data_IF_181740527424
#
_entry.id   IF_181740527424
#
_cell.length_a   1.000
_cell.length_b   1.000
_cell.length_c   1.000
_cell.angle_alpha   90.00
_cell.angle_beta   90.00
_cell.angle_gamma   90.00
#
_symmetry.space_group_name_H-M   'P 1'
#
loop_
_entity.id
_entity.type
_entity.pdbx_description
1 polymer ?
#
# COMPACT_ATOMS: atom_id res chain seq x y z
N UNK A 1 -47.76 25.66 -51.07
CA UNK A 1 -46.27 25.07 -51.00
C UNK A 1 -46.47 23.92 -50.37
N UNK A 2 -46.57 22.84 -50.71
CA UNK A 2 -45.49 21.48 -49.95
C UNK A 2 -46.75 20.83 -48.57
N UNK A 3 -46.18 19.54 -48.35
CA UNK A 3 -47.39 18.58 -47.79
C UNK A 3 -46.60 17.44 -47.34
N UNK A 4 -47.44 16.43 -46.47
CA UNK A 4 -46.87 14.92 -45.77
C UNK A 4 -46.36 15.56 -44.52
N UNK A 5 -46.07 14.34 -43.27
CA UNK A 5 -47.01 13.58 -42.78
C UNK A 5 -46.30 13.09 -41.79
N UNK A 6 -46.96 12.45 -40.98
CA UNK A 6 -46.97 11.65 -39.63
C UNK A 6 -46.41 10.35 -39.78
N UNK A 7 -45.14 10.05 -38.79
CA UNK A 7 -44.95 8.84 -38.43
C UNK A 7 -44.79 8.45 -36.80
N UNK A 8 -45.26 7.52 -36.35
CA UNK A 8 -44.66 7.00 -34.78
C UNK A 8 -43.70 6.28 -34.68
N UNK A 9 -43.84 5.74 -32.87
CA UNK A 9 -42.83 4.51 -32.37
C UNK A 9 -41.53 4.83 -32.00
N UNK A 10 -41.48 4.40 -31.00
CA UNK A 10 -42.31 3.74 -29.69
C UNK A 10 -41.44 4.06 -28.12
N UNK A 11 -41.72 4.44 -26.92
CA UNK A 11 -41.32 4.86 -25.92
C UNK A 11 -40.43 3.68 -25.15
N UNK A 12 -39.82 4.90 -24.10
CA UNK A 12 -39.20 3.96 -23.31
C UNK A 12 -39.86 3.97 -22.05
N UNK A 13 -39.42 2.73 -21.06
CA UNK A 13 -40.06 1.78 -20.18
C UNK A 13 -40.73 2.65 -18.92
N UNK A 14 -41.01 2.20 -18.02
CA UNK A 14 -42.36 3.28 -17.08
C UNK A 14 -41.34 3.14 -15.90
N UNK A 15 -40.95 3.93 -14.48
CA UNK A 15 -41.08 4.55 -13.68
C UNK A 15 -42.33 3.78 -12.57
N UNK A 16 -42.12 2.91 -11.99
CA UNK A 16 -43.34 2.71 -11.03
C UNK A 16 -43.13 3.81 -9.55
N UNK A 17 -43.83 4.65 -9.68
CA UNK A 17 -44.83 5.15 -8.88
C UNK A 17 -45.99 4.47 -8.03
N UNK A 18 -45.70 3.66 -7.06
CA UNK A 18 -46.97 3.48 -6.21
C UNK A 18 -47.48 4.45 -5.46
N UNK A 19 -48.14 5.43 -5.02
CA UNK A 19 -49.13 5.69 -4.41
C UNK A 19 -49.76 5.11 -3.42
N UNK A 20 -49.83 5.34 -1.75
CA UNK A 20 -50.66 5.11 -0.97
C UNK A 20 -50.59 6.15 -0.02
N UNK A 21 -51.86 6.68 -0.12
CA UNK A 21 -52.07 7.75 0.76
C UNK A 21 -52.62 6.96 2.01
N UNK A 22 -51.91 7.52 3.22
CA UNK A 22 -52.24 8.33 4.53
C UNK A 22 -52.14 9.32 4.99
N UNK A 23 -53.05 9.94 5.71
CA UNK A 23 -53.21 10.71 6.41
C UNK A 23 -52.43 12.13 7.02
N UNK A 24 -52.73 13.21 6.64
CA UNK A 24 -52.66 14.26 8.06
C UNK A 24 -52.48 13.94 9.18
N UNK A 25 -51.12 14.22 10.12
CA UNK A 25 -51.22 14.63 10.94
C UNK A 25 -49.75 14.84 11.95
N UNK A 26 -49.28 15.62 13.21
CA UNK A 26 -47.86 15.53 12.63
C UNK A 26 -47.02 15.25 13.45
N UNK A 27 -45.34 14.81 13.11
CA UNK A 27 -44.32 14.18 13.77
C UNK A 27 -44.14 14.70 14.86
N UNK A 28 -44.56 14.60 16.14
CA UNK A 28 -43.60 14.86 17.49
C UNK A 28 -44.28 13.81 18.34
N UNK A 29 -42.95 12.59 18.49
CA UNK A 29 -43.73 11.46 18.66
C UNK A 29 -42.76 10.62 18.52
N UNK A 30 -41.87 10.12 17.67
CA UNK A 30 -41.04 8.93 16.97
C UNK A 30 -40.04 9.00 16.95
N UNK A 31 -39.30 9.38 18.21
CA UNK A 31 -37.47 9.38 18.48
C UNK A 31 -37.32 9.20 19.98
N UNK A 32 -38.27 9.17 20.59
CA UNK A 32 -37.97 8.49 22.35
C UNK A 32 -38.19 6.58 22.39
N UNK A 33 -39.28 6.04 21.42
CA UNK A 33 -39.51 5.02 21.52
C UNK A 33 -37.98 3.59 21.09
N UNK A 34 -37.83 4.31 19.47
CA UNK A 34 -36.32 3.65 19.30
C UNK A 34 -35.53 3.44 20.30
N UNK A 35 -35.00 4.22 20.97
CA UNK A 35 -33.54 4.22 21.85
C UNK A 35 -33.66 3.17 22.69
N UNK A 36 -34.88 2.88 23.55
CA UNK A 36 -35.29 2.26 24.70
C UNK A 36 -35.32 0.54 24.11
N UNK A 37 -35.51 0.59 23.08
CA UNK A 37 -36.00 -1.49 22.73
C UNK A 37 -34.06 -2.29 22.52
N UNK A 38 -33.41 -0.84 21.92
CA UNK A 38 -32.26 -1.62 21.35
C UNK A 38 -31.00 -1.73 22.77
N UNK A 39 -30.85 -0.29 23.73
CA UNK A 39 -30.18 -0.72 24.38
C UNK A 39 -30.38 -1.87 25.51
N UNK A 40 -31.78 -2.15 25.89
CA UNK A 40 -32.30 -2.87 27.24
C UNK A 40 -32.37 -4.44 26.28
N UNK A 41 -32.16 -4.77 25.63
CA UNK A 41 -31.64 -6.12 25.05
C UNK A 41 -30.81 -7.00 25.12
N UNK A 42 -29.51 -5.38 24.61
CA UNK A 42 -27.74 -6.09 25.05
C UNK A 42 -27.67 -5.98 26.04
N UNK A 43 -28.04 -5.63 27.15
CA UNK A 43 -27.76 -5.49 28.67
C UNK A 43 -28.24 -7.10 29.08
N UNK A 44 -29.43 -7.10 29.16
CA UNK A 44 -29.99 -8.46 29.03
C UNK A 44 -29.39 -9.91 28.73
N UNK A 45 -28.85 -9.85 27.69
CA UNK A 45 -28.23 -11.09 27.43
C UNK A 45 -26.59 -10.97 27.78
N UNK A 46 -25.94 -9.98 28.28
CA UNK A 46 -24.88 -9.98 29.01
C UNK A 46 -25.00 -10.22 30.11
N UNK A 47 -26.08 -10.02 30.65
CA UNK A 47 -26.55 -10.66 32.08
C UNK A 47 -26.57 -11.98 32.42
N UNK A 48 -26.92 -12.56 31.12
CA UNK A 48 -27.54 -14.12 30.79
C UNK A 48 -26.49 -15.18 30.79
N UNK A 49 -25.30 -14.94 29.98
CA UNK A 49 -24.11 -15.20 29.69
C UNK A 49 -23.23 -15.32 31.14
N UNK A 50 -23.39 -14.45 31.99
CA UNK A 50 -22.27 -14.23 33.01
C UNK A 50 -23.31 -14.88 33.80
N UNK A 51 -24.62 -15.38 33.72
CA UNK A 51 -25.22 -16.39 34.58
C UNK A 51 -25.04 -17.76 34.14
N UNK A 52 -24.74 -17.90 33.20
CA UNK A 52 -24.29 -19.44 32.46
C UNK A 52 -23.32 -19.72 32.83
N UNK A 53 -22.15 -18.66 33.05
CA UNK A 53 -20.82 -19.45 33.55
C UNK A 53 -20.55 -20.03 34.86
N UNK A 54 -21.68 -19.39 35.72
CA UNK A 54 -21.61 -19.74 37.27
C UNK A 54 -22.28 -20.79 37.56
N UNK A 55 -22.81 -21.49 36.55
CA UNK A 55 -23.64 -22.50 36.55
C UNK A 55 -22.87 -24.24 36.09
N UNK A 56 -21.50 -23.72 35.24
CA UNK A 56 -21.04 -24.99 34.49
C UNK A 56 -19.83 -25.97 35.46
N UNK A 57 -19.59 -24.87 36.89
CA UNK A 57 -18.53 -25.84 37.67
C UNK A 57 -18.76 -26.63 38.61
N UNK A 58 -18.72 -27.66 37.50
CA UNK A 58 -19.57 -29.05 37.83
C UNK A 58 -17.90 -29.67 38.45
N UNK A 59 -17.69 -29.58 39.66
CA UNK A 59 -16.54 -31.12 40.62
C UNK A 59 -15.54 -31.77 39.68
N UNK A 60 -14.06 -31.43 39.48
CA UNK A 60 -13.09 -32.14 39.83
C UNK A 60 -13.59 -33.57 41.01
N UNK A 61 -13.22 -34.85 40.50
CA UNK A 61 -12.88 -35.62 41.80
C UNK A 61 -11.90 -36.53 41.66
N UNK A 62 -11.46 -35.19 42.66
CA UNK A 62 -9.82 -35.71 42.80
C UNK A 62 -9.25 -34.72 43.62
N UNK A 63 -9.79 -33.99 44.60
CA UNK A 63 -8.66 -33.61 45.89
C UNK A 63 -9.19 -33.74 47.10
N UNK A 64 -8.35 -33.93 48.04
CA UNK A 64 -8.98 -34.30 49.81
C UNK A 64 -8.94 -32.84 50.13
N UNK A 65 -9.90 -32.90 51.35
CA UNK A 65 -9.81 -31.38 52.22
C UNK A 65 -8.99 -31.38 53.38
N UNK A 66 -9.10 -30.38 53.24
CA UNK A 66 -9.05 -29.93 55.01
C UNK A 66 -8.12 -28.55 55.42
N UNK A 67 -8.46 -27.58 56.20
CA UNK A 67 -7.45 -26.78 56.78
C UNK A 67 -7.19 -25.22 56.69
N UNK A 68 -8.15 -24.76 57.58
CA UNK A 68 -7.42 -23.02 57.81
C UNK A 68 -6.80 -23.17 58.88
N UNK A 69 -6.07 -21.79 59.32
CA UNK A 69 -5.66 -20.60 58.56
C UNK A 69 -4.53 -20.40 59.68
N UNK A 70 -3.58 -19.21 59.61
CA UNK A 70 -2.50 -18.58 60.37
C UNK A 70 -1.49 -18.26 59.30
N UNK A 71 -0.79 -17.23 59.34
CA UNK A 71 -0.80 -15.58 60.14
C UNK A 71 0.99 -15.54 60.16
N UNK A 72 0.96 -14.61 60.10
CA UNK A 72 1.79 -13.15 60.36
C UNK A 72 3.44 -13.07 59.85
N UNK A 73 3.75 -11.58 59.22
CA UNK A 73 4.85 -10.98 59.42
C UNK A 73 6.78 -11.51 59.03
N UNK A 74 6.91 -10.42 58.11
CA UNK A 74 8.25 -10.01 58.63
C UNK A 74 9.36 -10.34 57.21
N UNK A 75 9.56 -9.16 56.34
CA UNK A 75 10.53 -8.39 56.67
C UNK A 75 11.77 -8.37 56.24
N UNK A 76 12.35 -7.95 55.27
CA UNK A 76 13.82 -7.62 54.76
C UNK A 76 14.72 -9.00 54.04
N UNK A 77 15.55 -8.32 53.52
CA UNK A 77 16.43 -7.04 52.71
C UNK A 77 17.60 -7.56 51.73
N UNK A 78 17.72 -7.54 50.58
CA UNK A 78 18.78 -7.15 49.60
C UNK A 78 19.51 -8.44 49.81
N UNK A 79 20.86 -7.91 48.73
CA UNK A 79 20.79 -9.00 47.51
C UNK A 79 22.10 -9.32 46.73
N UNK A 80 22.11 -10.07 45.84
CA UNK A 80 23.35 -10.29 45.18
C UNK A 80 24.20 -11.62 44.87
N UNK A 81 24.72 -11.96 43.46
CA UNK A 81 25.29 -12.58 42.92
C UNK A 81 26.29 -13.33 44.00
N UNK A 82 26.86 -15.18 43.61
CA UNK A 82 27.85 -15.23 42.30
C UNK A 82 28.18 -16.56 42.34
N UNK A 83 28.18 -17.34 41.04
CA UNK A 83 29.24 -18.43 40.67
C UNK A 83 29.76 -19.68 40.62
N UNK A 84 29.60 -20.38 39.51
CA UNK A 84 30.16 -21.65 39.28
C UNK A 84 30.02 -23.58 40.11
N UNK A 85 30.24 -24.07 39.30
CA UNK A 85 30.50 -25.38 39.40
C UNK A 85 30.32 -26.48 38.72
N UNK A 86 30.62 -27.29 37.55
CA UNK A 86 31.73 -28.40 37.23
C UNK A 86 30.56 -30.07 37.44
N UNK A 87 31.00 -30.86 36.95
CA UNK A 87 31.42 -31.30 35.69
C UNK A 87 30.56 -32.41 34.84
N UNK A 88 31.09 -33.53 33.92
CA UNK A 88 31.98 -34.57 33.39
C UNK A 88 31.37 -35.58 32.01
N UNK A 89 32.65 -35.50 31.37
CA UNK A 89 32.66 -36.48 30.35
C UNK A 89 31.89 -37.80 30.17
N UNK A 90 31.38 -38.54 29.29
CA UNK A 90 32.17 -39.43 28.37
C UNK A 90 31.32 -40.00 26.75
N UNK A 91 32.56 -40.05 26.05
CA UNK A 91 31.96 -40.88 24.84
C UNK A 91 32.92 -41.74 24.60
N UNK A 92 32.74 -42.70 23.72
CA UNK A 92 32.86 -43.18 21.80
C UNK A 92 32.79 -43.56 21.68
N UNK A 93 32.99 -43.94 20.20
CA UNK A 93 34.04 -44.02 19.30
C UNK A 93 33.55 -44.59 18.17
N UNK A 94 34.53 -43.76 16.51
CA UNK A 94 34.11 -44.73 15.50
C UNK A 94 33.97 -43.41 13.82
N UNK A 95 35.19 -43.83 13.24
CA UNK A 95 35.70 -43.81 12.16
C UNK A 95 35.69 -42.61 11.04
N UNK A 96 36.95 -42.39 11.20
CA UNK A 96 37.81 -42.47 9.98
C UNK A 96 37.80 -41.49 8.58
N UNK A 97 38.60 -40.19 9.14
CA UNK A 97 39.00 -39.75 7.73
C UNK A 97 38.91 -41.11 6.47
N UNK A 98 39.10 -40.20 4.97
CA UNK A 98 39.35 -40.19 3.54
C UNK A 98 39.31 -38.84 2.45
N UNK A 99 40.36 -38.62 2.31
CA UNK A 99 40.17 -37.13 1.75
C UNK A 99 40.15 -37.33 -0.29
N UNK A 100 39.81 -37.00 -1.25
CA UNK A 100 39.88 -37.33 -2.60
C UNK A 100 38.54 -35.95 -2.36
N UNK A 101 39.71 -35.29 -3.91
CA UNK A 101 39.70 -34.12 -4.71
C UNK A 101 37.97 -33.90 -5.52
N UNK A 102 36.93 -33.31 -4.63
CA UNK A 102 35.78 -33.24 -5.32
C UNK A 102 36.03 -32.64 -6.36
N UNK A 103 35.73 -32.57 -7.72
CA UNK A 103 35.53 -31.70 -8.89
C UNK A 103 34.72 -30.44 -8.31
N UNK A 104 34.70 -29.53 -8.78
CA UNK A 104 33.66 -28.30 -8.58
C UNK A 104 32.79 -28.53 -9.69
N UNK A 105 31.25 -29.01 -9.50
CA UNK A 105 30.44 -28.67 -9.93
C UNK A 105 30.08 -27.19 -10.23
N UNK A 106 30.20 -26.68 -11.72
CA UNK A 106 29.92 -25.44 -11.39
C UNK A 106 28.10 -25.34 -11.51
N UNK A 107 27.51 -24.77 -10.15
CA UNK A 107 26.40 -24.39 -10.39
C UNK A 107 26.06 -23.91 -11.63
N UNK A 108 25.98 -23.99 -12.91
CA UNK A 108 25.26 -23.69 -13.81
C UNK A 108 23.52 -22.88 -12.82
N UNK A 109 23.74 -22.14 -13.03
CA UNK A 109 22.45 -20.86 -12.07
C UNK A 109 21.37 -21.45 -13.47
N UNK A 110 20.52 -21.66 -13.13
CA UNK A 110 19.04 -21.97 -13.80
C UNK A 110 19.22 -20.49 -15.28
N UNK A 111 18.61 -19.94 -16.10
CA UNK A 111 18.77 -19.12 -16.96
C UNK A 111 18.49 -18.30 -16.18
N UNK A 112 18.41 -17.44 -15.68
CA UNK A 112 17.48 -15.70 -14.99
C UNK A 112 16.48 -15.55 -16.07
N UNK A 113 15.31 -16.09 -15.31
CA UNK A 113 13.75 -14.94 -16.58
C UNK A 113 14.54 -13.99 -16.68
N UNK A 114 13.92 -13.81 -18.14
CA UNK A 114 14.52 -12.14 -18.64
C UNK A 114 13.58 -10.80 -17.86
N UNK A 115 14.52 -10.13 -17.19
CA UNK A 115 13.84 -8.93 -16.92
C UNK A 115 12.36 -8.56 -17.50
N UNK A 116 11.81 -7.59 -16.79
CA UNK A 116 10.49 -6.97 -17.49
C UNK A 116 10.08 -5.95 -17.00
N UNK A 117 9.86 -4.87 -17.65
CA UNK A 117 9.09 -3.64 -17.47
C UNK A 117 7.95 -3.48 -17.93
N UNK A 118 6.20 -3.80 -17.10
CA UNK A 118 5.67 -3.15 -18.05
C UNK A 118 4.85 -1.70 -17.65
N UNK A 119 4.54 -1.18 -18.32
CA UNK A 119 3.48 0.51 -18.50
C UNK A 119 2.38 0.24 -19.15
N UNK A 120 1.82 1.27 -18.75
CA UNK A 120 0.22 1.50 -19.25
C UNK A 120 0.04 2.92 -19.75
N UNK A 121 -0.35 3.15 -21.13
CA UNK A 121 -0.79 4.56 -21.61
C UNK A 121 -1.76 4.79 -22.25
N UNK A 122 -2.25 5.72 -22.94
CA UNK A 122 -2.96 5.70 -23.41
C UNK A 122 -2.66 6.35 -24.84
N UNK A 123 -3.80 5.80 -25.67
CA UNK A 123 -4.07 5.89 -27.46
C UNK A 123 -5.23 6.48 -27.85
N UNK A 124 -4.87 8.16 -28.21
CA UNK A 124 -6.08 8.83 -28.86
C UNK A 124 -7.22 7.81 -29.38
N UNK A 125 -8.20 7.84 -29.71
CA UNK A 125 -9.33 6.78 -30.27
C UNK A 125 -9.47 5.52 -29.85
N UNK A 126 -8.16 5.05 -29.37
CA UNK A 126 -7.93 4.11 -29.07
C UNK A 126 -8.33 2.62 -27.43
N UNK A 127 -7.86 4.11 -26.77
CA UNK A 127 -8.21 4.45 -25.19
C UNK A 127 -6.88 3.68 -24.43
N UNK A 128 -7.10 2.99 -23.46
CA UNK A 128 -5.75 2.21 -22.67
C UNK A 128 -4.89 1.13 -23.35
N UNK A 129 -4.16 1.04 -23.23
CA UNK A 129 -2.53 0.34 -23.95
C UNK A 129 -1.87 -0.12 -22.98
N UNK A 130 -1.05 -1.92 -23.39
CA UNK A 130 -0.41 -2.17 -22.63
C UNK A 130 0.90 -2.29 -23.13
N UNK A 131 1.94 -2.13 -22.72
CA UNK A 131 3.00 -1.95 -23.15
C UNK A 131 4.11 -2.78 -22.03
N UNK A 132 5.25 -3.46 -23.42
CA UNK A 132 6.51 -3.74 -22.67
C UNK A 132 7.61 -2.90 -23.35
N UNK A 133 8.00 -2.64 -22.09
CA UNK A 133 9.16 -1.47 -22.46
C UNK A 133 11.01 -2.03 -22.93
N UNK A 134 11.62 -1.98 -23.84
CA UNK A 134 12.46 -2.40 -24.42
C UNK A 134 13.55 -1.51 -24.80
N UNK A 135 14.76 -1.08 -24.11
CA UNK A 135 15.18 0.02 -24.51
C UNK A 135 14.90 1.66 -24.18
N UNK A 136 15.18 2.12 -25.19
CA UNK A 136 13.94 3.41 -25.31
C UNK A 136 12.48 3.37 -26.25
N UNK A 137 12.19 2.17 -26.26
CA UNK A 137 10.84 2.02 -27.07
C UNK A 137 9.94 1.10 -26.06
N UNK A 138 8.97 0.73 -26.58
CA UNK A 138 7.53 0.21 -25.96
C UNK A 138 6.65 -0.32 -26.94
N UNK A 139 7.06 -1.80 -26.81
CA UNK A 139 6.23 -2.57 -27.51
C UNK A 139 4.71 -2.45 -27.09
N UNK A 140 4.00 -2.39 -28.20
CA UNK A 140 2.21 -2.44 -27.72
C UNK A 140 1.54 -4.02 -27.82
N UNK A 141 1.32 -4.32 -26.75
CA UNK A 141 0.89 -5.80 -26.00
C UNK A 141 -0.49 -6.26 -26.37
N UNK A 142 -1.12 -4.84 -26.14
CA UNK A 142 -2.45 -4.85 -25.70
C UNK A 142 -3.60 -5.82 -26.72
N UNK A 143 -4.02 -6.71 -25.69
CA UNK A 143 -4.66 -8.43 -26.54
C UNK A 143 -5.72 -8.52 -25.18
N UNK A 144 -7.27 -7.54 -25.06
CA UNK A 144 -7.75 -8.14 -24.07
C UNK A 144 -8.28 -9.49 -24.66
N UNK A 145 -8.46 -10.13 -25.54
CA UNK A 145 -8.80 -11.61 -25.76
C UNK A 145 -7.87 -12.67 -25.37
N UNK A 146 -6.29 -11.93 -24.98
CA UNK A 146 -5.22 -12.78 -24.26
C UNK A 146 -4.70 -12.43 -22.95
N UNK A 147 -5.90 -11.60 -22.03
CA UNK A 147 -6.07 -11.26 -20.82
C UNK A 147 -4.67 -9.88 -20.74
N UNK A 148 -4.34 -9.55 -21.86
CA UNK A 148 -3.44 -8.17 -21.39
C UNK A 148 -4.60 -7.00 -22.28
N UNK A 149 -5.82 -6.87 -21.47
CA UNK A 149 -6.47 -5.34 -22.06
C UNK A 149 -5.79 -4.38 -20.78
N UNK A 150 -5.35 -4.63 -19.79
CA UNK A 150 -4.77 -3.69 -19.24
C UNK A 150 -3.80 -4.29 -18.32
N UNK A 151 -2.86 -4.13 -17.44
CA UNK A 151 -1.89 -4.32 -16.41
C UNK A 151 -2.32 -5.24 -15.44
N UNK A 152 -3.31 -4.65 -14.94
CA UNK A 152 -4.36 -5.48 -13.94
C UNK A 152 -4.56 -6.49 -14.67
N UNK A 153 -5.74 -6.41 -15.93
CA UNK A 153 -6.17 -7.74 -16.14
C UNK A 153 -5.17 -9.08 -16.45
N UNK A 154 -3.61 -8.46 -16.77
CA UNK A 154 -2.36 -9.27 -17.14
C UNK A 154 -2.53 -10.34 -15.71
N UNK A 155 -2.28 -9.35 -14.17
CA UNK A 155 -2.16 -9.50 -13.03
C UNK A 155 -3.40 -10.99 -12.51
N UNK A 156 -4.62 -10.38 -12.97
CA UNK A 156 -5.63 -11.14 -12.40
C UNK A 156 -5.44 -12.63 -13.44
N UNK A 157 -4.95 -12.91 -14.92
CA UNK A 157 -5.32 -13.81 -15.30
C UNK A 157 -3.82 -14.67 -15.02
N UNK A 158 -2.61 -14.03 -15.02
CA UNK A 158 -1.43 -14.63 -14.25
C UNK A 158 -1.27 -14.86 -12.89
N UNK A 159 -2.07 -14.07 -12.04
CA UNK A 159 -1.54 -14.24 -10.65
C UNK A 159 0.03 -14.68 -10.20
N UNK A 160 1.16 -14.38 -10.91
CA UNK A 160 2.48 -14.73 -10.62
C UNK A 160 3.46 -13.66 -11.30
N UNK A 161 4.02 -13.25 -11.00
CA UNK A 161 5.41 -12.89 -11.70
C UNK A 161 5.95 -13.19 -12.73
N UNK A 162 6.23 -14.23 -12.67
CA UNK A 162 6.31 -15.30 -13.69
C UNK A 162 5.42 -15.99 -14.93
N UNK A 163 4.33 -15.81 -14.21
CA UNK A 163 2.90 -16.01 -15.39
C UNK A 163 3.01 -14.52 -16.18
N UNK A 164 2.90 -13.52 -15.77
CA UNK A 164 2.94 -12.04 -16.34
C UNK A 164 4.02 -11.75 -17.80
N UNK A 165 4.83 -12.24 -16.89
CA UNK A 165 6.07 -12.19 -17.97
C UNK A 165 5.99 -12.89 -18.84
N UNK A 166 5.86 -14.65 -18.72
CA UNK A 166 5.74 -15.63 -20.19
C UNK A 166 4.35 -15.42 -21.18
N UNK A 167 3.57 -14.72 -20.14
CA UNK A 167 2.59 -13.93 -20.94
C UNK A 167 2.61 -13.04 -22.07
N UNK A 168 3.47 -11.65 -21.23
CA UNK A 168 3.43 -10.37 -21.81
C UNK A 168 4.61 -10.87 -23.21
N UNK A 169 5.70 -11.75 -22.52
CA UNK A 169 6.75 -12.09 -23.67
C UNK A 169 5.98 -12.73 -24.95
N UNK A 170 5.48 -13.82 -24.47
CA UNK A 170 4.39 -14.86 -25.95
C UNK A 170 3.89 -13.70 -26.94
N UNK A 171 2.85 -12.58 -26.27
CA UNK A 171 1.85 -11.66 -27.03
C UNK A 171 3.24 -10.84 -27.75
N UNK A 172 4.04 -10.24 -26.91
CA UNK A 172 5.17 -9.26 -27.32
C UNK A 172 5.87 -9.70 -29.09
N UNK A 173 6.20 -11.35 -28.49
CA UNK A 173 6.42 -12.14 -30.19
C UNK A 173 5.77 -11.36 -31.27
N UNK A 174 4.86 -11.32 -30.81
CA UNK A 174 3.79 -11.46 -32.13
C UNK A 174 3.42 -9.65 -32.52
N UNK A 175 3.83 -8.96 -31.35
CA UNK A 175 3.50 -7.38 -31.83
C UNK A 175 3.92 -6.87 -32.68
N UNK A 176 3.03 -6.19 -33.58
CA UNK A 176 3.78 -5.30 -34.43
C UNK A 176 4.19 -3.48 -34.60
N UNK A 177 3.68 -3.19 -33.06
CA UNK A 177 3.81 -1.81 -32.99
C UNK A 177 4.84 -1.47 -31.75
N UNK A 178 5.54 -0.11 -32.07
CA UNK A 178 6.64 -0.28 -31.42
C UNK A 178 6.41 1.77 -31.07
N UNK A 179 6.59 1.94 -29.97
CA UNK A 179 6.75 3.61 -29.68
C UNK A 179 7.61 3.58 -29.22
N UNK A 180 8.23 4.97 -29.39
CA UNK A 180 9.36 5.62 -28.05
C UNK A 180 8.85 6.10 -27.27
N UNK A 181 9.72 6.04 -26.21
CA UNK A 181 9.21 6.00 -24.96
C UNK A 181 9.29 7.50 -24.78
N UNK A 182 9.64 8.77 -25.12
CA UNK A 182 9.69 10.31 -25.42
C UNK A 182 8.71 10.81 -26.18
N UNK A 183 7.79 9.76 -26.81
CA UNK A 183 6.40 9.81 -27.41
C UNK A 183 5.30 9.37 -26.30
N UNK A 184 5.62 8.71 -25.38
CA UNK A 184 4.46 8.35 -24.33
C UNK A 184 4.99 9.39 -22.96
N UNK A 185 6.14 9.54 -22.57
CA UNK A 185 6.38 9.94 -21.66
C UNK A 185 6.10 11.79 -21.71
N UNK A 186 4.98 12.15 -21.14
CA UNK A 186 4.52 13.83 -21.56
C UNK A 186 2.84 13.79 -20.82
N UNK A 187 2.96 15.03 -20.44
CA UNK A 187 1.60 15.16 -19.87
C UNK A 187 0.48 14.67 -20.69
N UNK A 188 -0.35 14.00 -19.54
CA UNK A 188 -2.10 13.31 -19.60
C UNK A 188 -2.51 14.33 -21.04
N UNK A 189 -3.30 13.80 -21.99
CA UNK A 189 -3.64 14.71 -23.42
C UNK A 189 -5.16 13.59 -24.32
N UNK A 190 -6.31 14.11 -24.49
CA UNK A 190 -6.71 13.56 -25.06
C UNK A 190 -6.26 13.19 -26.53
N UNK A 191 -5.42 13.95 -27.04
CA UNK A 191 -5.87 14.47 -28.06
C UNK A 191 -4.20 13.71 -28.58
N UNK A 192 -2.89 13.22 -27.60
CA UNK A 192 -1.71 12.82 -27.98
C UNK A 192 -1.62 11.47 -26.85
N UNK A 193 -0.85 11.04 -27.54
CA UNK A 193 -0.61 9.24 -26.99
C UNK A 193 0.54 9.30 -25.29
N UNK A 194 0.05 8.80 -24.36
CA UNK A 194 1.21 9.52 -23.19
C UNK A 194 1.02 8.42 -22.36
N UNK A 195 1.58 8.43 -21.07
CA UNK A 195 2.06 7.57 -19.88
C UNK A 195 0.94 7.42 -19.05
N UNK A 196 0.11 6.61 -18.47
CA UNK A 196 -0.62 6.47 -17.85
C UNK A 196 -0.05 5.61 -15.88
N UNK A 197 -0.64 5.99 -15.36
CA UNK A 197 -0.43 5.14 -14.06
C UNK A 197 -0.10 3.72 -14.41
N UNK A 198 0.95 2.79 -14.26
CA UNK A 198 1.06 1.14 -14.49
C UNK A 198 0.13 0.26 -14.57
N UNK A 199 -0.70 0.79 -13.25
CA UNK A 199 -2.44 -0.06 -13.48
C UNK A 199 -3.20 1.01 -12.80
N UNK A 200 -4.34 0.77 -12.86
CA UNK A 200 -5.66 1.13 -12.16
C UNK A 200 -5.72 0.49 -11.14
N UNK A 201 -5.08 0.54 -9.71
CA UNK A 201 -5.20 0.22 -8.65
C UNK A 201 -6.34 -0.04 -7.52
N UNK A 202 -7.41 -0.95 -7.74
CA UNK A 202 -8.17 -1.16 -7.04
C UNK A 202 -8.24 -0.86 -5.64
N UNK A 203 -7.15 -0.63 -4.93
CA UNK A 203 -6.46 -0.21 -3.82
C UNK A 203 -5.11 0.26 -3.38
N UNK A 204 -5.06 1.36 -2.94
CA UNK A 204 -3.85 1.63 -2.33
C UNK A 204 -4.10 1.68 -0.87
N UNK A 205 -2.51 0.80 -0.41
CA UNK A 205 -2.29 0.64 1.10
C UNK A 205 -1.17 1.85 1.08
N UNK A 206 -0.74 2.30 2.44
CA UNK A 206 0.39 2.73 2.89
C UNK A 206 1.02 2.13 4.30
N UNK A 207 2.22 1.99 4.57
CA UNK A 207 2.83 1.52 5.41
C UNK A 207 3.87 2.93 6.09
N UNK A 208 3.76 3.26 6.97
CA UNK A 208 4.41 4.27 7.20
C UNK A 208 5.48 3.74 8.26
N UNK A 209 6.37 5.06 9.16
CA UNK A 209 7.53 4.47 9.64
C UNK A 209 8.45 2.90 9.69
N UNK A 210 8.75 3.24 8.48
CA UNK A 210 9.56 2.05 8.07
C UNK A 210 10.60 2.31 7.99
N UNK A 211 11.52 3.56 8.06
CA UNK A 211 12.97 3.86 8.19
C UNK A 211 13.09 4.78 9.79
N UNK A 212 14.03 4.50 10.28
CA UNK A 212 14.64 5.42 11.19
C UNK A 212 14.70 6.73 11.08
N UNK A 213 15.31 7.17 10.22
CA UNK A 213 14.77 8.26 10.26
C UNK A 213 13.19 9.11 9.81
N UNK A 214 12.72 8.65 9.49
CA UNK A 214 11.57 8.80 9.05
C UNK A 214 10.74 9.50 10.65
N UNK A 215 10.83 7.96 11.46
CA UNK A 215 10.23 7.67 13.17
C UNK A 215 11.07 9.09 13.62
N UNK A 216 12.37 9.18 13.70
CA UNK A 216 12.98 10.66 14.09
C UNK A 216 12.10 11.87 14.29
N UNK A 217 11.96 12.02 12.83
CA UNK A 217 11.60 13.53 12.12
C UNK A 217 10.46 13.33 12.68
N UNK A 218 9.16 12.83 12.89
CA UNK A 218 7.97 12.53 13.15
C UNK A 218 7.80 12.77 14.46
N UNK A 219 8.36 12.06 15.32
CA UNK A 219 8.54 12.47 16.92
C UNK A 219 8.94 13.57 17.07
N UNK A 220 10.02 14.51 16.48
CA UNK A 220 10.33 15.85 16.87
C UNK A 220 9.60 16.81 16.71
N UNK A 221 8.54 16.54 15.23
CA UNK A 221 7.53 17.52 14.91
C UNK A 221 6.01 17.20 15.44
N UNK A 222 5.75 16.25 16.46
CA UNK A 222 4.65 16.33 17.05
C UNK A 222 4.87 16.19 18.56
N UNK A 223 5.82 17.02 18.81
CA UNK A 223 6.18 17.48 20.14
C UNK A 223 5.81 18.65 20.72
N UNK A 224 5.62 19.93 20.06
CA UNK A 224 5.34 20.79 20.39
C UNK A 224 3.93 21.66 21.21
N UNK A 225 3.05 20.35 21.20
CA UNK A 225 1.98 20.16 21.49
C UNK A 225 1.19 19.40 22.86
N UNK A 226 2.81 18.16 22.94
CA UNK A 226 2.47 17.68 24.07
C UNK A 226 1.53 16.01 24.34
N UNK A 227 0.53 16.24 23.32
CA UNK A 227 -0.76 15.21 23.14
C UNK A 227 -0.05 14.01 22.56
N UNK A 228 1.20 13.81 22.00
CA UNK A 228 1.00 12.76 21.15
C UNK A 228 2.35 12.30 21.10
N UNK A 229 3.34 12.73 21.92
CA UNK A 229 5.01 12.25 21.73
C UNK A 229 4.92 10.37 21.92
N UNK A 230 6.02 9.79 20.92
CA UNK A 230 6.14 8.27 21.46
C UNK A 230 5.63 7.95 20.60
N UNK A 231 4.30 7.77 19.48
CA UNK A 231 3.71 6.95 18.91
C UNK A 231 4.04 6.82 18.18
N UNK A 232 5.09 7.19 17.24
CA UNK A 232 5.95 6.90 16.01
C UNK A 232 7.04 6.13 16.46
N UNK A 233 7.55 6.40 17.28
CA UNK A 233 8.83 5.69 18.30
C UNK A 233 8.13 4.06 18.36
N UNK A 234 7.49 4.15 19.06
CA UNK A 234 6.62 2.98 19.86
C UNK A 234 6.06 1.97 18.56
N UNK A 235 5.35 2.42 17.05
CA UNK A 235 5.07 1.83 15.94
C UNK A 235 6.61 1.00 15.62
N UNK A 236 7.36 2.23 15.57
CA UNK A 236 8.59 1.60 15.21
C UNK A 236 9.67 -0.05 15.45
N UNK A 237 9.16 0.58 17.23
CA UNK A 237 9.58 -0.73 17.84
C UNK A 237 8.41 -1.97 17.99
N UNK A 238 7.54 -1.33 17.39
CA UNK A 238 6.67 -2.87 17.93
C UNK A 238 6.58 -4.00 16.04
N UNK A 239 5.85 -4.95 16.87
CA UNK A 239 5.83 -5.94 15.42
C UNK A 239 4.77 -5.60 14.82
N UNK A 240 4.05 -5.06 15.27
CA UNK A 240 2.62 -4.56 14.08
C UNK A 240 3.04 -3.02 13.82
N UNK A 241 2.97 -3.11 12.41
CA UNK A 241 3.79 -2.00 12.35
C UNK A 241 2.34 -1.06 11.61
N UNK A 242 2.22 0.52 11.40
CA UNK A 242 1.35 1.21 10.48
C UNK A 242 0.99 0.80 9.33
N UNK A 243 -0.32 0.69 9.16
CA UNK A 243 -1.09 0.82 7.82
C UNK A 243 -2.14 1.40 7.62
N UNK A 244 -2.12 2.01 7.03
CA UNK A 244 -3.52 3.19 6.29
C UNK A 244 -3.42 2.60 4.63
N UNK A 245 -5.16 3.27 4.66
CA UNK A 245 -5.58 3.15 3.53
C UNK A 245 -5.07 4.70 2.65
N UNK A 246 -5.13 4.66 1.50
CA UNK A 246 -4.19 5.83 0.83
C UNK A 246 -4.36 6.41 -0.21
N UNK A 247 -5.60 5.13 -1.24
CA UNK A 247 -6.46 6.06 -2.37
C UNK A 247 -6.88 4.59 -2.77
N UNK A 248 -7.62 5.23 -3.58
CA UNK A 248 -8.85 4.90 -4.87
C UNK A 248 -8.16 5.32 -6.22
N UNK A 249 -8.08 4.36 -7.16
CA UNK A 249 -7.89 4.41 -8.73
C UNK A 249 -7.96 5.83 -9.18
N UNK A 250 -9.47 6.81 -8.72
CA UNK A 250 -9.61 7.86 -9.02
C UNK A 250 -8.80 8.68 -8.35
N UNK A 251 -7.81 8.65 -7.22
CA UNK A 251 -7.39 9.15 -6.47
C UNK A 251 -5.53 8.89 -6.77
N UNK A 252 -5.57 8.44 -7.52
CA UNK A 252 -4.12 7.92 -8.09
C UNK A 252 -3.53 8.46 -8.99
N UNK A 253 -2.74 9.45 -9.55
CA UNK A 253 -1.68 9.70 -10.57
C UNK A 253 -0.64 8.96 -11.31
N UNK A 254 -0.36 9.15 -12.81
CA UNK A 254 0.74 8.44 -13.37
C UNK A 254 1.43 9.56 -13.21
N UNK A 255 2.47 9.01 -14.20
CA UNK A 255 3.42 9.99 -14.88
C UNK A 255 3.27 11.33 -15.06
N UNK A 256 3.71 12.39 -15.29
CA UNK A 256 3.27 13.66 -16.05
C UNK A 256 1.53 14.16 -15.47
N UNK A 257 1.15 13.22 -14.59
CA UNK A 257 -0.47 14.34 -14.39
C UNK A 257 -0.21 14.55 -12.96
N UNK A 258 -0.51 15.72 -12.62
CA UNK A 258 -0.38 16.19 -11.86
C UNK A 258 -0.85 16.12 -9.85
N UNK A 259 0.04 15.80 -9.23
CA UNK A 259 -0.42 15.52 -7.89
C UNK A 259 -0.77 17.00 -7.06
N UNK A 260 -2.06 16.66 -6.29
CA UNK A 260 -2.50 17.75 -5.10
C UNK A 260 -1.61 17.97 -4.33
N UNK A 261 -1.99 19.03 -3.72
CA UNK A 261 -2.03 19.82 -2.70
C UNK A 261 -3.21 20.72 -2.45
N UNK A 262 -3.53 20.24 -0.94
CA UNK A 262 -5.02 20.47 -0.50
C UNK A 262 -5.31 22.09 -0.44
N UNK A 263 -6.43 22.74 -0.77
CA UNK A 263 -6.67 24.13 -0.37
C UNK A 263 -6.58 24.47 1.19
N UNK A 264 -6.51 23.84 2.05
CA UNK A 264 -6.35 23.92 3.54
C UNK A 264 -5.28 23.55 4.30
N UNK A 265 -4.19 22.70 3.20
CA UNK A 265 -2.64 22.87 3.75
C UNK A 265 -1.71 23.80 3.59
N UNK A 266 -1.21 23.93 4.31
CA UNK A 266 -0.16 25.29 4.26
C UNK A 266 1.78 24.18 3.97
N UNK A 267 1.12 22.83 4.83
CA UNK A 267 2.56 22.09 4.93
C UNK A 267 2.29 20.88 4.09
N UNK A 268 1.86 20.56 2.90
CA UNK A 268 2.50 19.11 2.21
C UNK A 268 3.34 18.56 1.40
N UNK A 269 4.15 17.89 1.81
CA UNK A 269 5.18 17.22 1.33
C UNK A 269 5.03 15.92 0.47
N UNK A 270 6.30 15.97 -0.32
CA UNK A 270 6.65 14.83 -1.33
C UNK A 270 7.21 13.48 -0.39
N UNK A 271 6.18 12.19 -0.28
CA UNK A 271 7.65 10.97 0.58
C UNK A 271 7.52 10.04 -0.51
N UNK A 272 8.83 10.00 -0.92
CA UNK A 272 9.06 9.15 -2.05
C UNK A 272 9.42 7.89 -1.79
N UNK A 273 8.97 6.86 -2.35
CA UNK A 273 9.10 5.28 -1.94
C UNK A 273 9.17 4.26 -2.72
N UNK A 274 9.55 3.49 -2.07
CA UNK A 274 8.56 1.75 -3.42
C UNK A 274 7.87 1.44 -2.91
N UNK A 275 7.04 1.35 -3.88
CA UNK A 275 5.75 0.37 -4.12
C UNK A 275 5.88 -0.86 -4.66
N UNK A 276 4.99 -1.72 -3.56
CA UNK A 276 4.83 -2.93 -3.87
C UNK A 276 3.31 -3.68 -4.67
N UNK A 277 3.17 -4.31 -5.57
CA UNK A 277 2.00 -4.97 -6.30
C UNK A 277 1.06 -6.06 -6.03
N UNK A 278 0.62 -6.58 -5.60
CA UNK A 278 0.41 -7.77 -4.85
C UNK A 278 -0.68 -8.55 -6.28
N UNK A 279 -0.33 -10.22 -5.84
CA UNK A 279 -1.47 -10.68 -6.69
C UNK A 279 -2.90 -11.27 -5.12
N UNK A 280 -3.48 -11.75 -6.00
CA UNK A 280 -4.91 -12.87 -4.52
C UNK A 280 -4.41 -12.80 -3.77
N UNK A 281 -3.20 -13.72 -3.99
CA UNK A 281 -2.91 -14.55 -2.99
C UNK A 281 -1.21 -13.82 -1.83
N UNK A 282 -1.39 -12.35 -2.06
CA UNK A 282 -0.67 -11.37 -1.16
C UNK A 282 0.87 -11.69 -2.02
N UNK A 283 0.95 -12.51 -3.13
CA UNK A 283 2.01 -12.57 -3.93
C UNK A 283 2.92 -11.59 -4.37
N UNK A 284 4.01 -10.37 -4.00
CA UNK A 284 4.15 -9.57 -4.55
C UNK A 284 4.56 -9.73 -6.48
N UNK A 285 3.69 -9.17 -7.64
CA UNK A 285 3.91 -9.44 -8.69
C UNK A 285 4.84 -8.26 -9.31
N UNK A 286 4.88 -6.88 -8.96
CA UNK A 286 5.85 -6.10 -9.30
C UNK A 286 5.98 -4.79 -8.29
N UNK A 287 6.96 -3.95 -8.77
CA UNK A 287 7.75 -3.07 -7.95
C UNK A 287 7.21 -1.86 -8.73
N UNK A 288 6.96 -0.49 -7.86
CA UNK A 288 6.65 1.10 -8.79
C UNK A 288 7.79 1.81 -7.75
N UNK A 289 8.18 3.13 -8.84
CA UNK A 289 8.00 4.52 -8.01
C UNK A 289 6.85 4.96 -7.09
N UNK A 290 6.67 5.06 -5.89
CA UNK A 290 5.85 5.91 -5.84
C UNK A 290 5.86 7.31 -4.79
N UNK A 291 4.88 8.03 -4.87
CA UNK A 291 4.55 9.02 -4.04
C UNK A 291 3.28 9.37 -3.34
N UNK A 292 3.43 9.47 -1.68
CA UNK A 292 2.89 9.45 -0.78
C UNK A 292 2.23 10.87 -0.42
N UNK A 293 1.92 11.53 -1.04
CA UNK A 293 1.59 13.18 -1.19
C UNK A 293 0.82 13.34 0.39
N UNK A 294 1.10 14.00 1.05
CA UNK A 294 1.00 14.20 2.58
C UNK A 294 0.91 15.56 3.18
N UNK A 295 0.11 16.11 3.77
CA UNK A 295 -0.66 17.27 3.98
C UNK A 295 -0.49 16.87 5.73
N UNK A 296 1.21 17.52 5.96
CA UNK A 296 1.66 17.01 7.15
C UNK A 296 1.36 17.78 8.56
N UNK A 297 0.98 19.30 8.24
CA UNK A 297 0.48 20.43 8.88
C UNK A 297 -0.73 19.34 9.73
N UNK A 298 -1.61 19.33 8.73
CA UNK A 298 -3.14 18.44 9.18
C UNK A 298 -2.45 17.11 9.79
N UNK A 299 -1.85 16.84 9.70
CA UNK A 299 -1.63 15.45 10.31
C UNK A 299 -0.60 15.40 11.56
N UNK A 300 0.07 16.74 11.58
CA UNK A 300 0.86 16.95 12.96
C UNK A 300 -0.47 17.42 13.98
N UNK A 301 -1.15 18.06 13.54
CA UNK A 301 -2.35 18.83 14.43
C UNK A 301 -2.71 17.73 15.07
N UNK A 302 -2.94 16.64 14.55
CA UNK A 302 -4.06 15.28 15.52
C UNK A 302 -3.53 14.38 14.50
N UNK A 303 -3.37 12.80 15.10
CA UNK A 303 -3.21 11.62 14.39
C UNK A 303 -4.57 11.14 14.04
N UNK A 304 -5.67 11.45 14.37
CA UNK A 304 -6.87 11.12 14.04
C UNK A 304 -6.85 11.84 12.91
N UNK A 305 -6.46 12.98 12.56
CA UNK A 305 -6.74 13.71 11.04
C UNK A 305 -5.98 12.63 10.04
N UNK A 306 -5.14 11.77 10.42
CA UNK A 306 -4.28 11.26 8.87
C UNK A 306 -5.22 10.85 8.08
N UNK A 307 -6.58 10.59 7.93
CA UNK A 307 -7.32 10.09 7.03
C UNK A 307 -7.49 11.43 5.82
N UNK A 308 -7.33 12.36 6.84
CA UNK A 308 -7.11 13.82 5.33
C UNK A 308 -6.11 14.50 5.28
N UNK A 309 -5.09 14.27 5.60
CA UNK A 309 -4.05 14.35 5.19
C UNK A 309 -3.21 13.59 4.09
N UNK A 310 -3.93 12.48 4.27
CA UNK A 310 -3.30 11.83 3.46
C UNK A 310 -4.15 10.99 1.98
N UNK A 311 -6.06 11.26 2.15
CA UNK A 311 -6.71 10.84 1.37
C UNK A 311 -7.14 12.07 0.66
N UNK A 312 -7.20 12.26 -0.64
CA UNK A 312 -7.63 13.66 -1.79
C UNK A 312 -7.25 13.60 -2.96
N UNK A 313 -8.19 14.36 -3.60
CA UNK A 313 -7.86 14.18 -5.20
C UNK A 313 -6.02 13.97 -5.49
N UNK A 314 -5.41 13.57 -6.58
CA UNK A 314 -4.00 13.42 -6.14
C UNK A 314 -3.09 13.40 -5.25
N UNK A 315 -3.77 12.22 -4.43
CA UNK A 315 -2.77 12.39 -3.05
C UNK A 315 -1.89 11.10 -3.56
N UNK A 316 -2.09 10.27 -4.00
CA UNK A 316 -0.76 9.60 -4.99
C UNK A 316 -0.88 9.48 -6.06
N UNK A 317 0.88 9.04 -6.49
CA UNK A 317 1.33 8.88 -7.95
C UNK A 317 2.15 7.35 -7.74
N UNK A 318 1.91 6.65 -8.62
CA UNK A 318 3.20 5.47 -9.00
C UNK A 318 3.40 5.79 -10.52
N UNK A 319 4.96 5.20 -10.68
CA UNK A 319 5.14 4.73 -11.73
C UNK A 319 6.28 4.93 -12.24
N UNK A 320 7.32 5.45 -13.91
CA UNK A 320 6.39 4.83 -14.45
C UNK A 320 5.92 3.87 -15.50
N UNK A 321 6.39 2.11 -14.43
CA UNK A 321 6.17 1.34 -14.94
C UNK A 321 5.87 0.59 -13.61
N UNK A 322 5.63 -0.51 -13.98
CA UNK A 322 5.34 -2.24 -13.00
C UNK A 322 7.10 -3.11 -13.16
N UNK A 323 7.70 -2.78 -12.96
CA UNK A 323 8.82 -3.42 -12.71
C UNK A 323 8.42 -5.26 -12.14
N UNK A 324 8.96 -6.44 -12.83
CA UNK A 324 8.68 -7.16 -12.38
C UNK A 324 9.95 -7.98 -11.22
N UNK A 325 9.75 -8.38 -10.46
CA UNK A 325 10.72 -9.29 -9.32
C UNK A 325 12.30 -9.37 -9.84
N UNK A 326 12.10 -10.18 -11.37
CA UNK A 326 13.20 -10.26 -11.77
C UNK A 326 14.22 -9.55 -12.74
N UNK A 327 13.15 -7.97 -12.93
CA UNK A 327 13.65 -6.92 -13.11
C UNK A 327 14.45 -5.80 -12.13
N UNK A 328 13.88 -5.97 -11.13
CA UNK A 328 14.30 -5.53 -9.59
C UNK A 328 15.39 -6.06 -8.51
N UNK A 329 15.73 -7.78 -8.76
CA UNK A 329 16.59 -8.54 -8.04
C UNK A 329 16.21 -8.27 -6.92
N UNK A 330 16.94 -7.57 -5.76
CA UNK A 330 16.84 -7.30 -4.36
C UNK A 330 16.25 -6.08 -4.25
N UNK A 331 14.89 -6.00 -3.75
CA UNK A 331 14.22 -4.75 -3.74
C UNK A 331 14.69 -3.96 -2.40
N UNK A 332 15.21 -4.29 -1.59
CA UNK A 332 16.06 -4.00 -0.22
C UNK A 332 17.13 -3.58 -0.49
N UNK A 333 18.03 -3.01 -1.78
CA UNK A 333 19.54 -2.18 -2.29
C UNK A 333 19.49 -1.32 -3.44
N UNK A 334 17.84 -1.06 -3.51
CA UNK A 334 17.37 0.17 -4.27
C UNK A 334 18.49 1.87 -3.92
N UNK A 335 19.01 2.44 -4.99
CA UNK A 335 18.74 3.47 -4.98
C UNK A 335 17.52 4.73 -5.32
N UNK A 336 17.36 5.28 -4.14
CA UNK A 336 15.74 6.47 -4.68
C UNK A 336 16.37 7.66 -4.31
N UNK A 337 16.05 8.26 -5.01
CA UNK A 337 16.36 9.89 -5.25
C UNK A 337 14.65 10.63 -5.44
N UNK A 338 15.02 11.59 -4.27
CA UNK A 338 13.70 12.74 -4.31
C UNK A 338 14.18 13.63 -4.84
N UNK A 339 13.43 14.47 -6.23
CA UNK A 339 14.26 15.99 -6.49
C UNK A 339 12.72 17.28 -6.28
N UNK A 340 12.66 18.30 -5.84
CA UNK A 340 11.80 19.17 -6.15
C UNK A 340 12.24 20.38 -7.07
N UNK A 341 11.72 20.09 -7.72
CA UNK A 341 12.22 22.03 -8.48
C UNK A 341 10.76 23.03 -8.52
N UNK A 342 11.16 24.32 -8.25
CA UNK A 342 10.53 25.13 -8.23
C UNK A 342 11.15 26.25 -9.32
N UNK A 343 10.03 26.90 -10.16
CA UNK A 343 10.09 27.66 -10.99
C UNK A 343 11.53 26.82 -12.03
N UNK A 344 11.46 26.11 -11.92
CA UNK A 344 12.45 25.16 -13.30
C UNK A 344 14.06 25.05 -12.76
N UNK A 345 14.07 25.41 -10.80
CA UNK A 345 15.38 25.11 -10.28
C UNK A 345 15.29 24.08 -9.18
N UNK A 346 16.27 23.62 -9.11
CA UNK A 346 16.39 22.56 -8.29
C UNK A 346 16.31 23.10 -6.69
N UNK A 347 15.34 22.65 -5.44
CA UNK A 347 14.84 23.60 -4.32
C UNK A 347 15.36 22.56 -3.23
N UNK A 348 14.65 21.11 -3.88
CA UNK A 348 15.87 20.18 -2.95
C UNK A 348 15.90 18.79 -3.40
N UNK A 349 16.53 18.32 -2.49
CA UNK A 349 17.44 16.91 -3.13
C UNK A 349 17.32 15.73 -1.72
N UNK A 350 17.12 14.68 -2.06
CA UNK A 350 16.99 13.73 -0.72
C UNK A 350 17.44 12.62 -1.20
N UNK A 351 18.21 11.81 -0.83
CA UNK A 351 18.55 10.49 -1.28
C UNK A 351 18.37 9.39 0.01
N UNK A 352 18.13 8.32 -0.18
CA UNK A 352 18.31 7.12 0.70
C UNK A 352 18.63 5.61 -0.30
N UNK A 353 19.16 4.55 0.44
CA UNK A 353 18.91 3.77 -0.48
C UNK A 353 17.74 2.39 0.85
N UNK A 354 17.18 1.49 -0.32
CA UNK A 354 16.04 0.67 0.73
C UNK A 354 16.60 0.01 1.27
N UNK A 355 17.45 -0.56 1.62
CA UNK A 355 18.55 -1.30 2.51
C UNK A 355 18.00 -0.77 3.99
N UNK A 356 17.82 0.47 4.10
CA UNK A 356 17.91 1.09 5.53
C UNK A 356 16.16 1.16 5.79
N UNK A 357 15.37 0.58 5.23
CA UNK A 357 14.19 0.02 5.66
C UNK A 357 13.90 -1.07 6.38
N UNK A 358 13.62 -1.12 7.67
CA UNK A 358 13.47 -1.90 8.79
C UNK A 358 12.61 -3.06 8.67
N UNK A 359 11.34 -2.70 7.82
CA UNK A 359 10.36 -3.27 7.63
C UNK A 359 11.03 -4.25 6.12
N UNK A 360 10.78 -5.44 6.09
CA UNK A 360 10.63 -6.45 4.74
C UNK A 360 9.50 -5.86 4.02
N UNK A 361 9.31 -5.82 2.79
CA UNK A 361 8.25 -6.10 1.64
C UNK A 361 6.74 -6.64 2.25
N UNK A 362 7.52 -8.17 2.05
CA UNK A 362 6.83 -9.68 2.00
C UNK A 362 5.86 -9.54 3.73
N UNK A 363 6.92 -8.96 4.60
CA UNK A 363 6.07 -8.83 5.76
C UNK A 363 5.06 -7.98 6.03
N UNK A 364 5.57 -6.43 5.65
CA UNK A 364 4.20 -5.18 5.38
C UNK A 364 2.52 -6.30 4.81
N UNK A 365 3.24 -6.89 3.35
CA UNK A 365 1.82 -7.62 3.17
C UNK A 365 1.35 -8.56 3.30
N UNK A 366 2.04 -9.36 4.64
CA UNK A 366 1.56 -10.19 5.45
C UNK A 366 0.39 -9.37 6.43
N UNK A 367 1.06 -8.66 7.17
CA UNK A 367 0.21 -7.27 7.89
C UNK A 367 -0.82 -7.18 7.28
N UNK A 368 -0.66 -6.16 5.96
CA UNK A 368 -2.01 -5.87 5.02
C UNK A 368 -2.94 -6.70 4.72
N UNK A 369 -2.77 -8.31 4.51
CA UNK A 369 -3.46 -9.31 4.79
C UNK A 369 -4.00 -9.99 5.66
N UNK A 370 -3.45 -9.84 6.94
CA UNK A 370 -4.09 -10.13 8.49
C UNK A 370 -5.82 -9.96 8.38
N UNK A 371 -6.57 -10.91 7.90
CA UNK A 371 -8.31 -10.53 8.19
C UNK A 371 -8.54 -9.41 7.01
N UNK A 372 -7.79 -9.13 6.45
CA UNK A 372 -8.11 -8.15 5.84
C UNK A 372 -7.88 -8.40 3.94
N UNK A 373 -9.04 -8.99 3.30
CA UNK A 373 -8.45 -9.43 1.91
C UNK A 373 -8.57 -8.50 0.93
N UNK A 374 -7.37 -8.30 0.20
CA UNK A 374 -7.05 -7.38 -0.68
C UNK A 374 -7.33 -7.71 -1.95
N UNK A 375 -7.59 -7.09 -2.94
CA UNK A 375 -8.29 -7.22 -4.67
C UNK A 375 -6.23 -7.77 -5.06
N UNK A 376 -6.46 -8.30 -6.53
CA UNK A 376 -5.40 -8.46 -7.07
C UNK A 376 -5.21 -6.84 -7.45
N UNK A 377 -3.43 -6.59 -8.19
CA UNK A 377 -3.25 -5.29 -8.46
C UNK A 377 -3.66 -4.43 -7.40
N UNK A 378 -4.04 -4.42 -6.07
CA UNK A 378 -3.45 -4.06 -4.71
C UNK A 378 -2.18 -3.21 -4.52
N UNK A 379 -2.02 -1.93 -4.11
CA UNK A 379 -0.54 -1.45 -4.04
C UNK A 379 -0.38 -1.24 -2.63
N UNK A 380 0.70 -1.35 -2.54
CA UNK A 380 1.07 -0.81 -1.42
C UNK A 380 2.30 0.03 -0.86
N UNK A 381 2.56 1.26 -0.49
CA UNK A 381 3.52 2.15 -0.59
C UNK A 381 4.17 2.13 1.00
N UNK A 382 5.52 1.53 0.38
CA UNK A 382 6.42 1.03 2.03
C UNK A 382 7.16 1.94 2.98
N UNK A 383 6.69 2.93 2.68
CA UNK A 383 7.19 4.34 4.09
C UNK A 383 8.47 4.82 3.10
N UNK A 384 8.64 6.22 3.36
CA UNK A 384 9.79 7.21 3.08
C UNK A 384 10.95 6.89 3.88
N UNK A 385 11.90 7.48 3.11
CA UNK A 385 13.52 6.86 4.21
C UNK A 385 14.01 9.01 4.03
N UNK A 386 12.76 9.26 3.01
CA UNK A 386 13.44 10.72 2.53
C UNK A 386 12.61 11.63 3.13
N UNK A 387 12.63 12.88 4.16
CA UNK A 387 12.40 13.46 4.79
C UNK A 387 12.98 15.15 4.35
N UNK A 388 11.58 15.58 3.50
CA UNK A 388 11.59 17.03 3.22
C UNK A 388 11.67 18.29 3.97
N UNK A 389 12.78 18.82 4.37
CA UNK A 389 12.44 19.99 5.35
C UNK A 389 10.86 21.43 4.73
N UNK A 390 10.45 21.90 5.95
CA UNK A 390 9.04 22.39 6.11
C UNK A 390 9.69 23.40 5.22
N UNK A 391 10.30 24.28 4.99
CA UNK A 391 10.40 25.54 3.95
C UNK A 391 10.29 24.37 2.39
N UNK A 392 10.74 23.72 1.97
CA UNK A 392 10.35 22.76 1.00
C UNK A 392 9.26 22.31 0.48
N UNK A 393 7.81 22.47 1.41
CA UNK A 393 6.56 21.97 1.46
C UNK A 393 6.47 22.94 -0.44
N UNK A 394 5.45 21.53 -0.64
CA UNK A 394 5.01 21.94 -2.13
C UNK A 394 4.21 22.75 -2.18
N UNK A 395 4.70 23.62 -3.52
CA UNK A 395 3.55 24.81 -4.17
C UNK A 395 3.27 24.55 -5.14
N UNK A 396 1.92 25.18 -5.59
CA UNK A 396 1.25 25.09 -7.21
C UNK A 396 2.49 25.62 -8.15
N UNK A 397 2.78 24.30 -9.10
CA UNK A 397 3.88 24.47 -10.08
C UNK A 397 4.99 23.82 -9.85
N UNK A 398 5.29 23.44 -9.35
CA UNK A 398 6.47 22.76 -8.49
C UNK A 398 6.61 21.05 -9.79
N UNK A 399 7.75 20.63 -9.70
CA UNK A 399 7.87 19.68 -9.83
C UNK A 399 8.41 18.54 -9.07
N UNK A 400 7.72 17.04 -9.05
CA UNK A 400 8.27 16.40 -7.90
C UNK A 400 8.95 15.49 -9.09
N UNK A 401 10.52 14.99 -8.82
CA UNK A 401 10.96 13.53 -9.62
C UNK A 401 11.27 12.75 -8.30
N UNK A 402 11.09 11.38 -8.38
CA UNK A 402 11.21 10.00 -8.06
C UNK A 402 12.32 9.57 -9.24
N UNK A 403 13.77 9.44 -8.72
CA UNK A 403 14.16 8.11 -9.19
C UNK A 403 14.41 7.06 -8.20
N UNK A 404 14.07 5.99 -8.66
CA UNK A 404 14.39 4.25 -8.32
C UNK A 404 15.10 4.12 -9.46
N UNK A 405 16.00 3.51 -8.63
CA UNK A 405 16.98 2.27 -9.36
C UNK A 405 15.77 0.76 -9.98
N UNK A 406 16.68 0.78 -10.83
CA UNK A 406 16.26 -0.30 -11.94
C UNK A 406 14.09 -0.40 -12.12
N UNK A 407 13.78 0.48 -11.95
CA UNK A 407 12.48 0.97 -11.70
C UNK A 407 12.12 2.15 -12.76
N UNK A 408 12.35 3.16 -12.49
CA UNK A 408 12.63 4.51 -13.14
C UNK A 408 12.64 5.69 -12.68
N UNK A 409 11.95 7.06 -13.60
CA UNK A 409 11.54 8.69 -13.12
C UNK A 409 10.58 8.20 -12.91
N UNK A 410 9.63 8.40 -11.84
CA UNK A 410 8.80 9.34 -11.59
C UNK A 410 8.40 10.76 -11.85
N UNK A 411 7.62 11.32 -12.18
CA UNK A 411 7.48 12.66 -12.25
C UNK A 411 6.50 13.42 -12.22
N UNK A 412 5.69 14.33 -11.72
CA UNK A 412 4.38 14.77 -11.72
C UNK A 412 4.26 16.36 -11.08
N UNK A 413 3.86 16.90 -12.29
CA UNK A 413 3.85 18.60 -11.81
C UNK A 413 2.79 18.82 -10.26
N UNK A 414 2.92 19.87 -9.43
CA UNK A 414 2.37 20.22 -8.48
C UNK A 414 1.21 21.14 -8.47
N UNK A 415 -0.41 20.81 -8.20
CA UNK A 415 -1.27 21.72 -7.91
C UNK A 415 -2.11 21.83 -7.15
N UNK A 416 -2.55 23.10 -6.51
CA UNK A 416 -3.58 23.35 -5.29
C UNK A 416 -4.56 23.17 -5.54
N UNK A 417 -5.38 22.26 -5.10
CA UNK A 417 -6.92 21.70 -5.27
C UNK A 417 -7.89 23.00 -5.21
N UNK A 418 -8.97 23.11 -5.76
CA UNK A 418 -10.05 24.20 -4.87
C UNK A 418 -11.03 23.27 -4.93
#
# INVERSE_FOLDING_TARGET
MKSWRSELVTPSPPHITMWLAIGSKPARKCCRDLISTYFFRYARDQERQRRHDVSSMSRCPSCPRGGEPHGDAGARSSPAADDAGMPLRCAPDGLRAGGGPGVSSGNGAAPREPAMKLCQFHVPGKGTRVGVVEGDDVLDITSPKAGAGSVLALIESCGTAAGIERRAREIARRARTRIPWGELDRPPSPRRAHLLAPLHPPEVWGAGITYRRSMQYYEAHTGEHGRTKGIYDYVYESERPELFFKATASRTVGPNAPIGVRADSRLTAVEAELAVVVARDGRIVGYAAANDVSAWDIERENPLFLPQSKVFGGCFAFGPVLATPSEVGDAHGLDLTCRIFRHGRLSFEGRVNTREMKRRCDDLVGWLRRHNPVPPGTVLSTGTGILVPDEHALDEGDVVEIDLERIGRLRNPVRRLR
#
